data_IF_761098668388
#
_entry.id   IF_761098668388
#
_cell.length_a   1.000
_cell.length_b   1.000
_cell.length_c   1.000
_cell.angle_alpha   90.00
_cell.angle_beta   90.00
_cell.angle_gamma   90.00
#
_symmetry.space_group_name_H-M   'P 1'
#
loop_
_entity.id
_entity.type
_entity.pdbx_description
1 polymer ?
#
# COMPACT_ATOMS: atom_id res chain seq x y z
N UNK A 1 0.10 6.47 -20.63
CA UNK A 1 0.35 7.86 -19.55
C UNK A 1 -0.30 8.71 -19.32
N UNK A 2 -0.62 9.39 -18.48
CA UNK A 2 -1.35 10.35 -18.75
C UNK A 2 -0.86 11.24 -16.99
N UNK A 3 -0.06 12.11 -17.39
CA UNK A 3 0.24 12.39 -16.16
C UNK A 3 -0.65 13.66 -15.18
N UNK A 4 -1.87 13.74 -15.35
CA UNK A 4 -2.70 14.46 -14.65
C UNK A 4 -3.68 14.02 -14.10
N UNK A 5 -3.17 12.46 -13.65
CA UNK A 5 -4.17 10.95 -13.40
C UNK A 5 -4.37 11.83 -11.80
N UNK A 6 -5.57 11.92 -11.44
CA UNK A 6 -5.83 12.14 -9.57
C UNK A 6 -5.94 10.93 -8.76
N UNK A 7 -6.24 9.78 -9.36
CA UNK A 7 -6.33 8.73 -8.52
C UNK A 7 -5.03 8.30 -7.68
N UNK A 8 -5.57 8.53 -6.53
CA UNK A 8 -4.59 8.04 -5.57
C UNK A 8 -4.40 6.89 -4.97
N UNK A 9 -3.29 6.38 -5.11
CA UNK A 9 -2.41 5.23 -5.05
C UNK A 9 -2.65 4.44 -3.26
N UNK A 10 -3.17 3.17 -2.93
CA UNK A 10 -3.21 3.03 -1.72
C UNK A 10 -2.49 1.69 -1.81
N UNK A 11 -1.52 1.37 -0.92
CA UNK A 11 -0.99 0.33 -0.93
C UNK A 11 -1.10 -0.72 0.16
N UNK A 12 -1.78 -1.85 0.39
CA UNK A 12 -2.01 -2.52 1.64
C UNK A 12 -1.30 -4.05 1.93
N UNK A 13 -0.61 -4.29 3.07
CA UNK A 13 0.36 -5.12 3.18
C UNK A 13 -1.06 -6.46 4.01
N UNK A 14 -1.12 -7.67 3.77
CA UNK A 14 -1.87 -8.88 4.09
C UNK A 14 -0.77 -9.92 4.45
N UNK A 15 -1.42 -10.62 5.31
CA UNK A 15 -0.87 -12.32 6.44
C UNK A 15 -2.31 -12.99 5.95
N UNK A 16 -2.44 -13.58 4.80
CA UNK A 16 -3.73 -14.63 4.38
C UNK A 16 -4.84 -13.35 4.29
N UNK A 17 -5.25 -13.38 5.04
CA UNK A 17 -6.85 -11.94 4.95
C UNK A 17 -6.74 -11.07 6.26
N UNK A 18 -5.49 -10.97 6.51
CA UNK A 18 -5.32 -10.22 7.68
C UNK A 18 -5.00 -8.86 7.58
N UNK A 19 -5.40 -7.22 7.36
CA UNK A 19 -4.69 -6.42 6.81
C UNK A 19 -3.60 -6.38 7.90
N UNK A 20 -2.22 -5.91 7.83
CA UNK A 20 -1.35 -5.83 8.27
C UNK A 20 -0.75 -4.25 8.56
N UNK A 21 -0.23 -3.08 7.38
CA UNK A 21 -0.48 -2.23 7.16
C UNK A 21 -1.36 -1.65 5.91
N UNK A 22 -1.56 -0.26 5.86
CA UNK A 22 -1.88 0.38 4.44
C UNK A 22 -1.51 1.62 5.00
N UNK A 23 -0.85 2.15 3.36
CA UNK A 23 -0.76 3.65 3.17
C UNK A 23 -1.84 4.48 3.31
N UNK A 24 -2.46 4.15 3.44
CA UNK A 24 -4.47 4.94 3.95
C UNK A 24 -4.73 4.72 5.20
N UNK A 25 -4.91 6.11 5.86
CA UNK A 25 -5.51 6.02 6.91
C UNK A 25 -7.12 6.41 7.38
N UNK A 26 -7.87 5.43 7.09
CA UNK A 26 -8.86 5.95 6.82
C UNK A 26 -10.30 7.15 8.12
N UNK A 27 -9.57 7.00 9.19
CA UNK A 27 -9.72 7.71 10.00
C UNK A 27 -9.14 9.36 9.94
N UNK A 28 -8.36 9.61 9.11
CA UNK A 28 -7.86 11.15 9.29
C UNK A 28 -7.62 11.07 7.44
N UNK A 29 -8.34 10.35 6.53
CA UNK A 29 -8.32 10.69 5.30
C UNK A 29 -6.91 10.76 4.85
N UNK A 30 -5.71 10.11 4.88
CA UNK A 30 -4.56 10.77 4.72
C UNK A 30 -3.79 9.66 4.35
N UNK A 31 -3.33 9.63 2.75
CA UNK A 31 -2.06 8.50 2.34
C UNK A 31 -1.00 9.25 2.57
N UNK A 32 0.09 8.10 2.90
CA UNK A 32 0.82 8.22 2.88
C UNK A 32 1.75 7.61 1.75
N UNK A 33 3.20 8.00 1.38
CA UNK A 33 3.64 7.86 0.36
C UNK A 33 4.55 6.32 0.88
N UNK A 34 4.82 5.56 1.98
CA UNK A 34 5.40 4.61 2.05
C UNK A 34 4.82 3.99 3.73
N UNK A 35 5.39 3.23 4.09
CA UNK A 35 5.19 2.66 5.41
C UNK A 35 6.22 1.48 5.42
N UNK A 36 6.66 1.44 6.96
CA UNK A 36 7.43 -0.14 7.11
C UNK A 36 6.48 -0.84 7.95
N UNK A 37 6.98 -2.23 7.83
CA UNK A 37 6.55 -3.11 8.49
C UNK A 37 7.37 -4.17 8.81
N UNK A 38 7.70 -4.28 10.51
CA UNK A 38 8.67 -5.59 10.99
C UNK A 38 8.19 -6.58 10.47
N UNK A 39 8.52 -7.58 9.83
CA UNK A 39 8.48 -8.87 9.34
C UNK A 39 8.68 -9.46 10.67
N UNK A 40 7.40 -10.09 11.89
CA UNK A 40 7.42 -10.65 12.33
C UNK A 40 7.62 -12.32 12.64
N UNK A 41 6.86 -13.03 11.66
CA UNK A 41 7.16 -14.65 10.76
C UNK A 41 7.17 -14.39 9.19
N UNK A 42 8.19 -16.03 9.28
CA UNK A 42 8.02 -16.21 7.59
C UNK A 42 6.47 -16.86 7.36
N UNK A 43 6.50 -16.38 6.25
CA UNK A 43 5.12 -16.75 6.00
C UNK A 43 5.25 -15.60 4.12
N UNK A 44 3.84 -15.98 3.73
CA UNK A 44 3.60 -15.44 2.70
C UNK A 44 3.22 -13.96 2.76
N UNK A 45 3.06 -13.03 2.62
CA UNK A 45 2.34 -11.68 2.56
C UNK A 45 1.60 -11.58 0.92
N UNK A 46 0.50 -10.69 0.74
CA UNK A 46 -0.10 -10.03 -0.17
C UNK A 46 0.21 -8.87 -0.13
N UNK A 47 0.66 -7.97 -1.14
CA UNK A 47 0.37 -6.79 -1.18
C UNK A 47 -0.47 -6.36 -2.29
N UNK A 48 -1.39 -5.54 -1.70
CA UNK A 48 -2.60 -5.09 -2.59
C UNK A 48 -2.71 -3.76 -2.86
N UNK A 49 -2.75 -3.27 -4.20
CA UNK A 49 -2.41 -1.66 -4.89
C UNK A 49 -4.19 -1.81 -5.17
N UNK A 50 -4.55 -0.43 -4.84
CA UNK A 50 -5.48 -0.09 -5.33
C UNK A 50 -5.75 1.15 -5.45
N UNK A 51 -6.42 1.96 -6.04
CA UNK A 51 -7.06 3.40 -6.41
C UNK A 51 -8.42 3.60 -5.24
N UNK A 52 -7.92 4.60 -4.48
CA UNK A 52 -8.83 5.38 -3.81
C UNK A 52 -10.24 5.73 -4.73
N UNK A 53 -11.36 5.23 -4.18
CA UNK A 53 -12.82 5.94 -4.62
C UNK A 53 -12.91 5.23 -5.60
N UNK A 54 -11.62 3.62 -6.54
CA UNK A 54 -11.62 3.47 -7.22
C UNK A 54 -11.33 4.09 -8.91
N UNK A 55 -10.58 5.51 -8.70
CA UNK A 55 -10.51 6.44 -9.54
C UNK A 55 -9.24 5.87 -10.33
N UNK A 56 -9.47 6.52 -11.57
CA UNK A 56 -7.84 6.05 -12.52
C UNK A 56 -7.21 7.04 -12.16
N UNK A 57 -6.22 6.27 -11.77
CA UNK A 57 -4.81 6.85 -11.54
C UNK A 57 -3.51 6.03 -12.25
N UNK A 58 -2.01 6.45 -11.85
CA UNK A 58 -1.03 6.22 -11.84
C UNK A 58 -0.43 5.62 -10.94
N UNK A 59 -0.07 4.52 -9.97
CA UNK A 59 0.50 4.47 -8.99
C UNK A 59 2.00 3.47 -9.10
N UNK A 60 2.46 3.37 -8.15
CA UNK A 60 4.42 2.68 -8.58
C UNK A 60 4.35 2.52 -7.15
N UNK A 61 4.90 1.02 -6.77
CA UNK A 61 5.00 -0.22 -5.68
C UNK A 61 6.43 -0.29 -5.83
N UNK A 62 6.98 0.17 -4.78
CA UNK A 62 8.31 -0.45 -4.87
C UNK A 62 8.43 -1.26 -2.95
N UNK A 63 9.08 -1.87 -3.24
CA UNK A 63 9.07 -2.78 -2.16
C UNK A 63 10.55 -3.51 -1.98
N UNK A 64 11.02 -3.01 -0.58
CA UNK A 64 12.24 -3.71 -0.11
C UNK A 64 12.56 -4.46 1.19
N UNK A 65 13.20 -5.29 0.95
CA UNK A 65 13.46 -6.23 2.16
C UNK A 65 15.13 -6.04 2.62
N UNK A 66 15.09 -4.97 3.94
CA UNK A 66 15.95 -4.32 4.57
C UNK A 66 16.37 -5.56 5.63
N UNK A 67 17.47 -6.04 5.33
CA UNK A 67 18.28 -7.22 6.53
C UNK A 67 19.04 -6.24 7.56
N UNK A 68 18.66 -6.65 8.76
CA UNK A 68 20.02 -6.42 9.99
C UNK A 68 20.87 -7.05 9.58
#
# INVERSE_FOLDING_TARGET
NSANSEGKGIIQLYDNYRLLGSSYNPKTEKIYTSFDFPCKKTGQYHIRYSFKDGEKGLAVGIVSLVRK
#
